data_IF_236653747106
#
_entry.id   IF_236653747106
#
_cell.length_a   1.000
_cell.length_b   1.000
_cell.length_c   1.000
_cell.angle_alpha   90.00
_cell.angle_beta   90.00
_cell.angle_gamma   90.00
#
_symmetry.space_group_name_H-M   'P 1'
#
loop_
_entity.id
_entity.type
_entity.pdbx_description
1 polymer ?
#
# COMPACT_ATOMS: atom_id res chain seq x y z
N UNK A 1 59.43 62.39 13.24
CA UNK A 1 59.63 61.83 14.98
C UNK A 1 58.07 62.61 15.20
N UNK A 2 57.33 61.79 15.91
CA UNK A 2 56.27 61.94 16.77
C UNK A 2 56.16 60.43 17.44
N UNK A 3 56.37 60.44 18.97
CA UNK A 3 56.05 59.55 20.06
C UNK A 3 54.99 59.44 19.55
N UNK A 4 54.10 58.14 19.24
CA UNK A 4 52.68 57.57 19.48
C UNK A 4 52.53 57.25 20.80
N UNK A 5 51.61 57.32 21.24
CA UNK A 5 50.98 56.35 22.50
C UNK A 5 50.52 55.32 21.50
N UNK A 6 50.94 54.12 21.47
CA UNK A 6 50.20 52.84 21.09
C UNK A 6 49.24 52.41 22.45
N UNK A 7 48.10 52.59 22.61
CA UNK A 7 47.38 52.11 23.21
C UNK A 7 46.95 50.93 22.65
N UNK A 8 46.83 50.16 23.52
CA UNK A 8 46.45 48.17 23.86
C UNK A 8 45.03 48.32 23.32
N UNK A 9 44.89 47.38 22.62
CA UNK A 9 43.35 46.67 21.95
C UNK A 9 42.65 46.74 23.38
N UNK A 10 43.14 45.75 24.76
CA UNK A 10 42.63 45.59 25.83
C UNK A 10 42.27 46.81 26.64
N UNK A 11 42.51 48.10 26.50
CA UNK A 11 41.78 49.06 27.49
C UNK A 11 40.91 49.84 26.82
N UNK A 12 40.94 49.71 25.63
CA UNK A 12 39.40 50.25 24.87
C UNK A 12 38.52 48.76 24.86
N UNK A 13 38.75 48.10 24.89
CA UNK A 13 37.50 46.79 25.21
C UNK A 13 37.18 46.26 27.07
N UNK A 14 38.10 46.89 27.78
CA UNK A 14 37.48 47.19 29.37
C UNK A 14 36.49 48.90 29.34
N UNK A 15 36.66 49.69 28.53
CA UNK A 15 35.75 50.94 28.33
C UNK A 15 34.40 50.31 27.78
N UNK A 16 34.43 49.36 27.02
CA UNK A 16 33.30 49.36 26.15
C UNK A 16 32.84 48.08 27.42
N UNK A 17 32.95 47.25 27.60
CA UNK A 17 32.76 46.30 28.93
C UNK A 17 31.23 47.24 29.64
N UNK A 18 32.20 47.67 30.27
CA UNK A 18 31.55 48.65 31.38
C UNK A 18 30.50 49.50 30.86
N UNK A 19 30.44 50.38 29.70
CA UNK A 19 29.11 50.86 29.02
C UNK A 19 28.38 49.85 28.67
N UNK A 20 28.99 48.88 28.25
CA UNK A 20 27.13 47.65 27.99
C UNK A 20 26.70 47.16 29.23
N UNK A 21 27.45 47.02 30.58
CA UNK A 21 26.92 46.86 31.73
C UNK A 21 25.69 47.65 32.17
N UNK A 22 26.20 49.12 31.90
CA UNK A 22 25.12 50.25 32.71
C UNK A 22 23.86 50.24 31.71
N UNK A 23 24.22 50.05 30.30
CA UNK A 23 22.77 49.93 29.30
C UNK A 23 21.85 48.62 30.12
N UNK A 24 22.48 47.40 29.96
CA UNK A 24 21.61 46.21 30.51
C UNK A 24 21.19 46.89 31.41
N UNK A 25 21.30 47.57 32.93
CA UNK A 25 20.41 47.70 34.26
C UNK A 25 19.27 49.00 33.95
N UNK A 26 19.45 49.75 33.05
CA UNK A 26 18.42 50.86 32.70
C UNK A 26 17.29 50.07 31.61
N UNK A 27 17.60 48.97 31.11
CA UNK A 27 16.28 48.45 30.24
C UNK A 27 15.82 47.60 31.03
N UNK A 28 16.09 46.76 31.84
CA UNK A 28 15.35 46.03 32.68
C UNK A 28 14.45 46.59 33.90
N UNK A 29 14.65 47.93 34.30
CA UNK A 29 13.62 48.38 35.57
C UNK A 29 12.26 48.93 34.37
N UNK A 30 12.45 49.09 33.40
CA UNK A 30 11.20 49.31 32.61
C UNK A 30 10.51 48.12 31.29
N UNK A 31 10.71 46.82 31.65
CA UNK A 31 10.52 45.65 31.74
C UNK A 31 9.71 44.83 32.39
N UNK A 32 10.09 45.58 33.76
CA UNK A 32 8.98 44.81 34.96
C UNK A 32 7.61 45.09 34.98
N UNK A 33 7.19 45.97 34.57
CA UNK A 33 5.79 46.55 34.72
C UNK A 33 4.39 45.51 33.37
N UNK A 34 5.37 45.47 31.97
CA UNK A 34 4.59 44.68 30.88
C UNK A 34 5.06 43.29 31.30
N UNK A 35 4.22 42.31 31.83
CA UNK A 35 4.06 41.04 32.09
C UNK A 35 4.91 40.36 30.87
N UNK A 36 5.02 40.37 29.88
CA UNK A 36 5.29 39.97 28.40
C UNK A 36 6.41 39.08 28.46
N UNK A 37 6.24 37.89 28.93
CA UNK A 37 7.92 36.77 28.43
C UNK A 37 7.45 36.29 27.44
N UNK A 38 8.98 36.96 26.35
CA UNK A 38 9.01 36.86 24.98
C UNK A 38 9.90 35.29 25.02
N UNK A 39 9.33 34.25 25.16
CA UNK A 39 9.63 33.06 25.49
C UNK A 39 9.69 32.30 23.91
N UNK A 40 11.25 32.09 23.56
CA UNK A 40 11.61 31.68 22.09
C UNK A 40 11.85 30.13 22.82
N UNK A 41 10.37 29.32 21.70
CA UNK A 41 10.09 27.91 21.78
C UNK A 41 10.40 26.96 21.19
N UNK A 42 12.01 27.42 21.22
CA UNK A 42 12.75 26.96 20.42
C UNK A 42 12.93 25.91 18.62
N UNK A 43 14.40 25.73 18.03
CA UNK A 43 14.62 25.71 16.81
C UNK A 43 13.70 23.91 15.89
N UNK A 44 13.67 24.19 14.86
CA UNK A 44 13.04 23.18 14.41
C UNK A 44 13.95 22.00 14.49
N UNK A 45 13.26 20.96 14.57
CA UNK A 45 13.98 19.69 15.00
C UNK A 45 14.23 19.42 13.81
N UNK A 46 15.48 18.23 14.08
CA UNK A 46 15.57 17.66 12.45
C UNK A 46 14.91 16.53 11.81
N UNK A 47 14.79 16.83 10.57
CA UNK A 47 13.68 16.27 9.24
C UNK A 47 14.52 15.01 8.95
N UNK A 48 14.46 13.78 9.35
CA UNK A 48 14.94 12.93 8.59
C UNK A 48 14.22 12.17 7.16
N UNK A 49 14.82 11.75 6.20
CA UNK A 49 14.55 12.02 4.76
C UNK A 49 13.85 9.75 5.10
N UNK A 50 12.59 9.89 4.67
CA UNK A 50 11.79 8.55 4.38
C UNK A 50 12.67 7.66 3.68
N UNK A 51 13.39 6.94 4.11
CA UNK A 51 14.90 5.81 3.64
C UNK A 51 14.15 4.31 3.60
N UNK A 52 13.10 4.16 3.12
CA UNK A 52 12.23 2.66 2.95
C UNK A 52 13.13 2.36 1.93
N UNK A 53 13.84 0.69 2.28
CA UNK A 53 14.03 -0.12 1.64
C UNK A 53 13.39 -0.52 0.40
N UNK A 54 13.83 -0.93 -1.00
CA UNK A 54 12.71 -1.40 -1.99
C UNK A 54 11.85 -2.94 -1.50
N UNK A 55 10.80 -2.71 -1.86
CA UNK A 55 9.92 -3.71 -1.15
C UNK A 55 10.34 -5.05 -2.61
N UNK A 56 10.90 -4.61 -3.87
CA UNK A 56 11.48 -5.45 -4.44
C UNK A 56 13.00 -5.92 -4.50
N UNK A 57 13.80 -4.84 -3.75
CA UNK A 57 14.59 -5.50 -3.31
C UNK A 57 14.27 -6.51 -1.93
N UNK A 58 14.09 -6.21 -1.01
CA UNK A 58 13.35 -7.11 -0.06
C UNK A 58 12.91 -8.70 -0.69
N UNK A 59 12.16 -8.44 -1.45
CA UNK A 59 11.31 -9.54 -2.04
C UNK A 59 12.43 -10.75 -2.88
N UNK A 60 13.47 -9.82 -3.72
CA UNK A 60 14.86 -10.53 -4.35
C UNK A 60 15.69 -11.45 -3.33
N UNK A 61 16.11 -10.70 -2.64
CA UNK A 61 16.47 -11.31 -1.14
C UNK A 61 16.32 -12.29 -0.51
N UNK A 62 15.00 -12.15 0.07
CA UNK A 62 14.39 -13.22 0.41
C UNK A 62 14.19 -14.93 -0.62
N UNK A 63 13.46 -14.21 -2.06
CA UNK A 63 13.95 -15.52 -2.84
C UNK A 63 14.79 -16.17 -2.68
N UNK A 64 16.32 -15.34 -2.87
CA UNK A 64 17.63 -15.59 -3.24
C UNK A 64 17.98 -16.65 -2.33
N UNK A 65 17.78 -16.19 -0.66
CA UNK A 65 18.16 -16.76 0.20
C UNK A 65 16.98 -17.85 0.26
N UNK A 66 15.90 -18.42 -0.14
CA UNK A 66 15.07 -19.68 -0.19
C UNK A 66 16.04 -20.38 -1.18
N UNK A 67 16.23 -19.91 -2.48
CA UNK A 67 16.69 -20.47 -3.44
C UNK A 67 18.48 -21.21 -2.96
N UNK A 68 18.96 -20.40 -2.68
CA UNK A 68 20.18 -21.15 -2.09
C UNK A 68 20.25 -22.12 -0.75
N UNK A 69 19.22 -22.20 -0.14
CA UNK A 69 19.18 -23.06 1.20
C UNK A 69 17.94 -24.03 0.73
N UNK A 70 17.99 -24.25 -0.75
CA UNK A 70 16.60 -25.23 -1.60
C UNK A 70 15.62 -25.04 -0.60
N UNK A 71 15.17 -24.55 0.11
CA UNK A 71 14.01 -24.61 0.05
C UNK A 71 12.47 -24.09 -0.87
N UNK A 72 13.11 -23.62 -1.66
CA UNK A 72 12.34 -23.54 -3.10
C UNK A 72 11.96 -25.03 -4.00
N UNK A 73 12.99 -25.46 -3.86
CA UNK A 73 13.23 -26.46 -4.80
C UNK A 73 12.00 -27.93 -3.77
N UNK A 74 12.03 -27.58 -2.31
CA UNK A 74 11.76 -28.63 -1.43
C UNK A 74 9.92 -28.03 -1.30
N UNK A 75 10.02 -26.90 -1.11
CA UNK A 75 8.38 -26.45 -1.50
C UNK A 75 7.88 -26.60 -3.23
N UNK A 76 8.48 -26.67 -4.33
CA UNK A 76 8.27 -27.16 -5.80
C UNK A 76 8.03 -28.56 -5.42
N UNK A 77 8.48 -29.67 -4.86
CA UNK A 77 8.29 -30.96 -5.16
C UNK A 77 7.28 -31.13 -3.69
N UNK A 78 7.24 -30.78 -2.82
CA UNK A 78 5.58 -30.87 -1.93
C UNK A 78 4.61 -30.15 -3.05
N UNK A 79 4.42 -29.17 -3.39
CA UNK A 79 3.40 -29.03 -4.22
C UNK A 79 2.96 -29.78 -5.72
N UNK A 80 3.93 -30.14 -6.26
CA UNK A 80 3.99 -31.44 -7.39
C UNK A 80 3.22 -32.27 -6.86
N UNK A 81 3.82 -32.92 -5.55
CA UNK A 81 3.06 -34.28 -4.97
C UNK A 81 1.44 -33.81 -4.28
N UNK A 82 0.85 -32.73 -3.88
CA UNK A 82 0.02 -32.05 -3.72
C UNK A 82 -1.46 -32.09 -4.72
N UNK A 83 -0.18 -31.58 -5.93
CA UNK A 83 -1.17 -31.83 -7.03
C UNK A 83 -1.54 -33.23 -7.62
N UNK A 84 -0.23 -33.83 -8.10
CA UNK A 84 -0.87 -35.14 -8.23
C UNK A 84 -1.64 -36.12 -7.42
N UNK A 85 -1.78 -35.81 -5.92
CA UNK A 85 -3.30 -36.21 -5.48
C UNK A 85 -3.88 -35.77 -5.45
N UNK A 86 -4.68 -34.47 -5.66
CA UNK A 86 -5.46 -33.87 -6.07
C UNK A 86 -6.21 -34.49 -7.17
N UNK A 87 -5.43 -34.73 -8.10
CA UNK A 87 -5.74 -34.92 -9.97
C UNK A 87 -5.88 -37.05 -9.45
N UNK A 88 -5.14 -37.38 -8.75
CA UNK A 88 -5.68 -38.68 -8.90
C UNK A 88 -7.00 -38.98 -7.34
N UNK A 89 -7.08 -38.21 -6.65
CA UNK A 89 -8.12 -38.18 -5.74
C UNK A 89 -8.91 -37.04 -5.52
N UNK A 90 -9.79 -36.66 -6.85
CA UNK A 90 -10.46 -35.19 -6.76
C UNK A 90 -11.52 -35.25 -5.74
N UNK A 91 -11.82 -33.81 -4.94
CA UNK A 91 -13.02 -33.86 -4.43
C UNK A 91 -14.04 -34.13 -4.63
N UNK A 92 -15.06 -34.72 -4.25
CA UNK A 92 -16.25 -35.57 -4.70
C UNK A 92 -17.14 -34.17 -4.41
N UNK A 93 -17.64 -33.86 -6.20
CA UNK A 93 -18.72 -33.16 -6.04
C UNK A 93 -19.99 -32.84 -5.26
N UNK A 94 -20.26 -32.35 -4.24
CA UNK A 94 -21.12 -32.13 -3.15
C UNK A 94 -22.57 -32.31 -3.93
N UNK A 95 -23.46 -33.55 -3.54
CA UNK A 95 -24.61 -34.40 -3.75
C UNK A 95 -24.26 -35.18 -4.99
N UNK A 96 -23.04 -35.73 -5.15
CA UNK A 96 -22.40 -36.69 -6.09
C UNK A 96 -21.76 -37.49 -5.18
N UNK A 97 -22.80 -39.41 -5.27
CA UNK A 97 -22.37 -40.49 -4.85
C UNK A 97 -22.25 -41.27 -5.93
N UNK A 98 -21.29 -42.26 -5.56
CA UNK A 98 -20.82 -43.19 -6.59
C UNK A 98 -22.39 -43.97 -7.11
N UNK A 99 -22.50 -44.10 -8.14
CA UNK A 99 -23.56 -45.01 -8.51
C UNK A 99 -23.39 -46.04 -8.38
N UNK A 100 -24.95 -47.07 -7.88
CA UNK A 100 -25.23 -48.20 -7.51
C UNK A 100 -25.85 -49.28 -8.80
N UNK A 101 -26.68 -48.26 -9.75
CA UNK A 101 -27.29 -48.92 -10.80
C UNK A 101 -27.42 -47.74 -11.54
N UNK A 102 -27.90 -48.01 -13.19
CA UNK A 102 -27.76 -47.41 -14.34
C UNK A 102 -28.85 -46.60 -14.03
N UNK A 103 -28.91 -45.16 -14.41
CA UNK A 103 -30.54 -44.64 -14.31
C UNK A 103 -30.37 -43.64 -15.77
N UNK A 104 -31.55 -43.54 -16.43
CA UNK A 104 -31.23 -42.86 -17.65
C UNK A 104 -32.51 -41.72 -17.44
N UNK A 105 -32.08 -40.62 -17.50
CA UNK A 105 -32.72 -39.14 -17.30
C UNK A 105 -33.21 -38.70 -18.66
N UNK A 106 -34.48 -38.39 -18.97
CA UNK A 106 -34.79 -37.30 -19.99
C UNK A 106 -34.47 -35.81 -19.30
N UNK A 107 -33.86 -34.88 -20.55
CA UNK A 107 -33.65 -33.43 -20.04
C UNK A 107 -34.21 -32.82 -20.96
N UNK A 108 -34.88 -31.86 -21.30
CA UNK A 108 -35.71 -30.87 -22.41
C UNK A 108 -35.01 -29.74 -21.71
N UNK A 109 -34.08 -29.08 -22.55
CA UNK A 109 -33.42 -28.20 -22.72
C UNK A 109 -34.20 -26.32 -22.66
N UNK A 110 -35.51 -26.90 -23.88
CA UNK A 110 -36.32 -25.81 -24.00
C UNK A 110 -36.45 -24.96 -23.34
N UNK A 111 -35.64 -23.34 -23.59
CA UNK A 111 -36.29 -21.94 -23.09
C UNK A 111 -37.26 -21.85 -23.37
N UNK A 112 -38.39 -20.99 -22.80
CA UNK A 112 -39.39 -19.84 -23.15
C UNK A 112 -39.00 -18.69 -22.99
N UNK A 113 -38.82 -17.61 -23.59
CA UNK A 113 -38.22 -16.34 -23.16
C UNK A 113 -39.71 -15.66 -23.03
N UNK A 114 -39.85 -15.21 -21.43
CA UNK A 114 -40.82 -14.47 -20.66
C UNK A 114 -41.05 -13.28 -21.68
N UNK A 115 -39.98 -12.36 -21.22
CA UNK A 115 -40.21 -10.90 -22.08
C UNK A 115 -39.82 -11.05 -23.49
N UNK A 116 -40.18 -9.41 -24.16
CA UNK A 116 -39.90 -9.29 -25.35
C UNK A 116 -38.17 -8.45 -25.08
N UNK A 117 -36.83 -9.01 -26.37
CA UNK A 117 -36.00 -8.35 -25.57
C UNK A 117 -35.98 -7.61 -26.94
N UNK A 118 -35.75 -6.23 -26.81
CA UNK A 118 -35.51 -5.07 -27.26
C UNK A 118 -34.10 -4.83 -27.82
N UNK A 119 -33.83 -3.84 -28.62
CA UNK A 119 -32.34 -2.96 -28.84
C UNK A 119 -33.14 -1.63 -28.23
N UNK A 120 -31.91 -0.91 -28.07
CA UNK A 120 -31.66 0.04 -27.26
C UNK A 120 -32.79 1.03 -28.16
N UNK A 121 -32.73 0.75 -29.55
CA UNK A 121 -33.88 1.61 -30.63
C UNK A 121 -35.38 1.49 -30.38
N UNK A 122 -35.83 0.22 -29.71
CA UNK A 122 -37.04 -0.35 -29.34
C UNK A 122 -37.02 -1.26 -30.17
N UNK A 123 -36.46 -2.03 -31.40
CA UNK A 123 -36.89 -2.93 -32.37
C UNK A 123 -36.75 -4.19 -31.49
N UNK A 124 -37.85 -5.46 -31.32
CA UNK A 124 -37.65 -6.37 -30.67
C UNK A 124 -37.13 -7.75 -31.53
N UNK A 125 -36.24 -8.37 -31.20
CA UNK A 125 -35.39 -9.00 -31.44
C UNK A 125 -35.36 -10.15 -31.45
N UNK A 126 -36.28 -10.27 -29.97
CA UNK A 126 -36.80 -12.15 -29.83
C UNK A 126 -38.32 -11.99 -28.92
N UNK A 127 -39.00 -12.11 -29.36
CA UNK A 127 -40.57 -12.10 -28.95
C UNK A 127 -40.82 -12.72 -27.74
N UNK A 128 -41.44 -12.36 -26.77
CA UNK A 128 -41.76 -13.27 -25.95
C UNK A 128 -42.80 -14.58 -26.31
N UNK A 129 -42.35 -15.51 -25.42
CA UNK A 129 -42.82 -16.95 -25.57
C UNK A 129 -41.85 -17.15 -26.76
N UNK A 130 -41.25 -16.51 -27.54
CA UNK A 130 -40.21 -18.12 -28.17
C UNK A 130 -39.29 -18.80 -27.47
N UNK A 131 -39.39 -19.99 -27.88
CA UNK A 131 -39.62 -21.43 -27.53
C UNK A 131 -37.60 -21.67 -28.20
N UNK A 132 -36.39 -22.05 -27.49
CA UNK A 132 -35.43 -21.83 -27.50
C UNK A 132 -34.88 -23.38 -26.93
N UNK A 133 -34.61 -24.21 -28.18
CA UNK A 133 -34.03 -25.24 -27.44
C UNK A 133 -32.77 -25.37 -28.22
N UNK A 134 -31.20 -24.95 -26.87
CA UNK A 134 -30.01 -25.29 -27.67
C UNK A 134 -29.41 -26.78 -28.37
N UNK A 135 -30.43 -28.14 -28.00
CA UNK A 135 -29.93 -29.03 -28.58
C UNK A 135 -30.45 -29.21 -29.96
N UNK A 136 -30.86 -28.63 -30.40
CA UNK A 136 -31.91 -28.22 -31.88
C UNK A 136 -30.24 -27.38 -32.80
N UNK A 137 -29.60 -26.84 -31.85
CA UNK A 137 -29.03 -25.80 -32.53
C UNK A 137 -27.31 -26.12 -32.69
N UNK A 138 -26.58 -26.92 -31.63
CA UNK A 138 -25.67 -26.96 -31.35
C UNK A 138 -25.53 -28.79 -32.00
N UNK A 139 -24.57 -29.03 -33.05
CA UNK A 139 -24.30 -30.23 -33.23
C UNK A 139 -22.91 -30.95 -31.99
N UNK A 140 -23.66 -31.55 -31.68
CA UNK A 140 -22.81 -32.64 -30.76
C UNK A 140 -22.01 -33.24 -31.90
N UNK A 141 -20.15 -32.94 -32.11
CA UNK A 141 -19.35 -33.80 -32.82
C UNK A 141 -18.94 -34.88 -31.86
#
# INVERSE_FOLDING_TARGET
MKPQVVMSIGTLFALFAVAYQVSDTMANSLNADIGVEIKDYGTRGHVFPIIEESLLEVIMAKLNAASKSGLLNQMQLEFQEKVKQKIMRPVPVKNLTKATENKTRIYDSTYVQKDDIKTKNGIIIVKGGTKINPLEIIKLG
#
